data_IF_442683075652
#
_entry.id   IF_442683075652
#
_cell.length_a   1.000
_cell.length_b   1.000
_cell.length_c   1.000
_cell.angle_alpha   90.00
_cell.angle_beta   90.00
_cell.angle_gamma   90.00
#
_symmetry.space_group_name_H-M   'P 1'
#
loop_
_entity.id
_entity.type
_entity.pdbx_description
1 polymer ?
#
# COMPACT_ATOMS: atom_id res chain seq x y z
N UNK A 1 -9.90 12.32 0.05
CA UNK A 1 -9.64 12.80 -1.22
C UNK A 1 -11.01 12.73 -2.35
N UNK A 2 -10.58 11.81 -2.94
CA UNK A 2 -11.80 11.52 -4.06
C UNK A 2 -13.20 11.65 -3.53
N UNK A 3 -13.27 11.04 -2.47
CA UNK A 3 -14.93 10.84 -1.76
C UNK A 3 -15.19 12.27 -1.27
N UNK A 4 -14.12 12.76 -1.20
CA UNK A 4 -14.51 14.41 -0.36
C UNK A 4 -14.78 15.36 -1.24
N UNK A 5 -13.98 15.33 -2.95
CA UNK A 5 -14.61 15.73 -3.99
C UNK A 5 -16.03 15.47 -4.63
N UNK A 6 -16.34 14.06 -4.92
CA UNK A 6 -17.25 13.92 -5.19
C UNK A 6 -18.10 12.31 -4.60
N UNK A 7 -18.97 12.52 -3.68
CA UNK A 7 -18.84 11.55 -2.83
C UNK A 7 -20.30 10.87 -3.21
N UNK A 8 -20.68 10.76 -4.53
CA UNK A 8 -21.19 10.16 -5.38
C UNK A 8 -20.67 9.32 -6.50
N UNK A 9 -19.76 10.00 -6.75
CA UNK A 9 -18.85 9.62 -8.28
C UNK A 9 -17.24 9.76 -8.28
N UNK A 10 -16.90 9.05 -6.75
CA UNK A 10 -15.05 9.05 -6.69
C UNK A 10 -14.10 9.02 -7.55
N UNK A 11 -14.78 8.03 -8.69
CA UNK A 11 -14.57 7.61 -9.91
C UNK A 11 -13.43 8.47 -11.03
N UNK A 12 -14.94 9.79 -10.88
CA UNK A 12 -14.80 10.31 -12.10
C UNK A 12 -14.12 11.53 -12.10
N UNK A 13 -13.63 11.52 -10.66
CA UNK A 13 -12.48 12.76 -10.05
C UNK A 13 -11.38 12.09 -9.85
N UNK A 14 -10.78 10.52 -9.97
CA UNK A 14 -9.80 10.39 -9.38
C UNK A 14 -8.33 10.69 -9.81
N UNK A 15 -8.46 11.51 -11.00
CA UNK A 15 -6.78 11.75 -11.81
C UNK A 15 -6.97 12.88 -11.01
N UNK A 16 -7.79 13.91 -10.52
CA UNK A 16 -7.66 15.56 -10.20
C UNK A 16 -7.78 14.80 -8.47
N UNK A 17 -8.23 14.16 -7.70
CA UNK A 17 -8.09 13.96 -6.51
C UNK A 17 -6.45 12.91 -6.38
N UNK A 18 -6.01 12.49 -6.98
CA UNK A 18 -4.28 11.93 -7.39
C UNK A 18 -3.85 13.28 -7.29
N UNK A 19 -4.19 13.93 -8.42
CA UNK A 19 -2.83 15.58 -8.14
C UNK A 19 -2.87 16.18 -7.15
N UNK A 20 -4.25 16.37 -6.51
CA UNK A 20 -4.53 17.10 -5.28
C UNK A 20 -3.52 16.41 -4.13
N UNK A 21 -3.56 15.44 -3.96
CA UNK A 21 -3.21 14.52 -2.96
C UNK A 21 -1.38 14.93 -3.41
N UNK A 22 -0.95 14.72 -4.88
CA UNK A 22 0.52 14.90 -5.17
C UNK A 22 0.74 16.19 -4.68
N UNK A 23 0.51 17.43 -4.97
CA UNK A 23 0.41 18.89 -4.29
C UNK A 23 0.13 18.94 -2.93
N UNK A 24 -0.71 18.50 -2.40
CA UNK A 24 -0.45 18.17 -0.72
C UNK A 24 1.08 17.79 -0.13
N UNK A 25 1.29 16.42 -0.69
CA UNK A 25 2.54 16.11 -0.20
C UNK A 25 3.51 16.87 -0.46
N UNK A 26 3.94 17.03 -2.08
CA UNK A 26 5.10 18.69 -2.13
C UNK A 26 4.81 19.48 -1.29
N UNK A 27 3.97 20.23 -0.80
CA UNK A 27 3.33 20.89 0.16
C UNK A 27 4.51 20.73 1.52
N UNK A 28 3.67 19.80 2.08
CA UNK A 28 4.67 18.61 3.51
C UNK A 28 5.68 18.79 3.46
N UNK A 29 6.43 18.14 2.34
CA UNK A 29 7.79 18.18 1.83
C UNK A 29 8.46 19.22 2.36
N UNK A 30 7.66 20.42 1.77
CA UNK A 30 8.45 21.34 1.65
C UNK A 30 8.51 22.18 2.86
N UNK A 31 7.48 21.85 3.45
CA UNK A 31 7.61 22.66 5.33
C UNK A 31 8.14 21.36 6.27
N UNK A 32 8.96 20.40 5.91
CA UNK A 32 9.58 19.68 7.01
C UNK A 32 8.30 19.23 7.16
N UNK A 33 7.02 18.88 7.59
CA UNK A 33 6.23 18.69 7.91
C UNK A 33 6.39 17.19 7.82
N UNK A 34 5.97 16.16 9.30
CA UNK A 34 5.43 14.59 9.33
C UNK A 34 4.24 14.62 8.45
N UNK A 35 4.28 13.32 8.12
CA UNK A 35 2.51 12.83 6.73
C UNK A 35 2.48 11.41 6.88
N UNK A 36 1.59 11.00 6.67
CA UNK A 36 0.93 9.97 6.05
C UNK A 36 0.25 9.27 4.89
N UNK A 37 0.06 9.00 4.09
CA UNK A 37 -1.05 8.49 3.28
C UNK A 37 -1.24 7.27 2.32
N UNK A 38 -2.53 6.54 2.47
CA UNK A 38 -2.64 4.95 2.21
C UNK A 38 -2.42 4.81 0.66
N UNK A 39 -2.12 4.06 0.22
CA UNK A 39 -1.96 3.13 -1.46
C UNK A 39 -2.37 1.78 -1.44
N UNK A 40 -2.58 1.64 -2.68
CA UNK A 40 -2.67 0.32 -2.57
C UNK A 40 -1.43 -0.60 -2.89
N UNK A 41 -0.55 0.03 -3.21
CA UNK A 41 1.16 0.03 -3.65
C UNK A 41 1.12 -0.30 -4.64
N UNK A 42 0.42 -0.71 -5.86
CA UNK A 42 0.45 -1.11 -7.14
C UNK A 42 1.00 -0.36 -8.28
N UNK A 43 1.43 1.00 -8.11
CA UNK A 43 1.91 2.04 -8.31
C UNK A 43 3.24 2.17 -8.21
N UNK A 44 4.45 2.20 -9.44
CA UNK A 44 5.76 2.56 -9.25
C UNK A 44 6.15 4.03 -9.18
N UNK A 45 5.45 4.73 -8.87
CA UNK A 45 5.20 6.62 -8.81
C UNK A 45 6.27 6.83 -7.71
N UNK A 46 5.31 6.36 -6.69
CA UNK A 46 5.93 6.56 -5.13
C UNK A 46 7.05 6.41 -4.89
N UNK A 47 8.26 5.41 -5.43
CA UNK A 47 9.44 5.48 -5.34
C UNK A 47 10.62 7.00 -5.75
N UNK A 48 10.13 7.26 -6.39
CA UNK A 48 10.81 8.62 -6.75
C UNK A 48 10.59 9.79 -5.50
N UNK A 49 9.23 9.73 -4.92
CA UNK A 49 8.85 10.43 -3.88
C UNK A 49 9.37 9.97 -2.88
N UNK A 50 9.57 8.34 -2.50
CA UNK A 50 10.31 8.21 -1.01
C UNK A 50 12.04 8.91 -0.89
N UNK A 51 12.65 8.54 -2.52
CA UNK A 51 14.00 8.58 -2.68
C UNK A 51 13.88 10.67 -2.25
N UNK A 52 12.89 11.64 -2.82
CA UNK A 52 12.96 13.09 -2.69
C UNK A 52 12.64 13.29 -1.44
N UNK A 53 11.80 12.46 -0.30
CA UNK A 53 11.97 12.62 1.11
C UNK A 53 12.54 12.28 1.92
N UNK A 54 13.86 11.20 1.61
CA UNK A 54 14.83 10.94 2.13
C UNK A 54 16.02 12.16 2.04
N UNK A 55 16.14 12.39 0.73
CA UNK A 55 16.86 13.60 0.57
C UNK A 55 16.37 14.78 0.71
N UNK A 56 15.52 15.63 1.89
CA UNK A 56 14.84 16.03 2.41
C UNK A 56 15.03 15.84 3.60
N UNK A 57 15.73 15.29 4.04
CA UNK A 57 15.78 14.70 5.52
C UNK A 57 14.67 13.51 6.35
N UNK A 58 14.21 13.25 5.69
CA UNK A 58 12.75 12.75 6.19
C UNK A 58 13.08 10.70 6.53
N UNK A 59 12.51 10.16 7.17
CA UNK A 59 12.83 8.93 7.04
C UNK A 59 11.60 8.24 6.72
N UNK A 60 11.56 7.37 5.99
CA UNK A 60 10.22 6.91 5.53
C UNK A 60 10.05 5.37 5.86
N UNK A 61 8.81 5.47 6.55
CA UNK A 61 8.32 3.81 7.07
C UNK A 61 7.24 3.39 6.15
N UNK A 62 7.54 2.29 5.98
CA UNK A 62 6.31 1.86 5.09
C UNK A 62 5.91 0.28 6.22
N UNK A 63 4.40 0.85 5.80
CA UNK A 63 3.74 -0.73 6.79
C UNK A 63 3.05 -0.97 5.96
N UNK A 64 2.66 -2.15 5.33
CA UNK A 64 2.33 -3.34 4.58
C UNK A 64 1.40 -3.96 4.84
N UNK A 65 0.34 -4.23 4.53
CA UNK A 65 -1.34 -5.21 5.48
C UNK A 65 -1.22 -6.15 3.71
N UNK A 66 -1.05 -7.48 4.24
CA UNK A 66 -0.92 -8.35 3.54
C UNK A 66 -2.31 -8.90 3.49
N UNK A 67 -2.79 -9.86 2.38
CA UNK A 67 -3.80 -10.87 2.71
C UNK A 67 -3.55 -12.08 1.92
N UNK A 68 -4.27 -12.76 2.41
CA UNK A 68 -3.99 -14.30 2.17
C UNK A 68 -4.72 -14.67 0.92
N UNK A 69 -5.45 -13.69 0.31
CA UNK A 69 -6.31 -13.96 -1.67
C UNK A 69 -6.51 -13.18 -1.74
N UNK A 70 -6.89 -12.36 -3.26
CA UNK A 70 -7.49 -11.38 -3.38
C UNK A 70 -9.10 -11.96 -3.15
N UNK A 71 -9.55 -12.61 -2.95
CA UNK A 71 -10.66 -13.26 -2.86
C UNK A 71 -11.25 -12.44 -1.43
N UNK A 72 -10.27 -12.78 -0.45
CA UNK A 72 -10.70 -11.85 1.20
C UNK A 72 -10.53 -10.51 0.39
N UNK A 73 -10.09 -10.02 -0.35
CA UNK A 73 -9.98 -8.46 -0.61
C UNK A 73 -11.37 -8.57 -1.25
N UNK A 74 -12.51 -9.30 -2.28
CA UNK A 74 -13.47 -8.71 -2.93
C UNK A 74 -14.62 -9.56 -1.28
N UNK A 75 -14.56 -10.00 -0.67
CA UNK A 75 -15.36 -10.38 -0.04
C UNK A 75 -15.32 -8.52 1.13
N UNK A 76 -14.01 -8.30 1.39
CA UNK A 76 -14.54 -7.04 2.19
C UNK A 76 -15.08 -5.86 1.66
N UNK A 77 -14.52 -5.93 0.26
CA UNK A 77 -15.42 -4.84 -0.94
C UNK A 77 -16.64 -5.14 -0.71
N UNK A 78 -16.92 -6.38 -1.11
CA UNK A 78 -18.40 -7.00 -0.93
C UNK A 78 -19.38 -6.02 0.17
N UNK A 79 -18.50 -6.58 1.48
CA UNK A 79 -19.52 -6.25 2.91
C UNK A 79 -19.45 -4.62 3.11
N UNK A 80 -18.13 -4.40 2.70
CA UNK A 80 -18.20 -2.46 2.39
C UNK A 80 -19.73 -2.07 1.69
N UNK A 81 -19.74 -2.46 0.35
CA UNK A 81 -20.67 -1.61 0.26
C UNK A 81 -22.16 -2.49 0.22
N UNK A 82 -22.44 -3.51 1.09
CA UNK A 82 -23.68 -3.58 1.31
C UNK A 82 -23.57 -2.92 2.85
N UNK A 83 -23.06 -2.35 3.26
CA UNK A 83 -22.86 -1.18 4.62
C UNK A 83 -22.68 0.21 3.70
N UNK A 84 -22.80 0.28 2.15
CA UNK A 84 -23.26 1.61 1.36
C UNK A 84 -21.92 2.27 0.99
N UNK A 85 -21.33 1.52 0.99
CA UNK A 85 -19.51 1.78 0.70
C UNK A 85 -19.77 2.11 -1.03
N UNK A 86 -18.46 2.50 -1.84
CA UNK A 86 -17.79 2.44 -2.98
C UNK A 86 -17.99 1.22 -3.40
N UNK A 87 -18.21 0.56 -4.39
CA UNK A 87 -17.77 -0.42 -5.09
C UNK A 87 -16.27 -0.70 -6.02
N UNK A 88 -15.56 -1.59 -5.87
CA UNK A 88 -14.23 -1.45 -6.98
C UNK A 88 -14.45 -2.65 -7.72
N UNK A 89 -14.43 -2.69 -9.08
CA UNK A 89 -14.48 -3.75 -10.08
C UNK A 89 -13.17 -5.00 -9.44
N UNK A 90 -13.78 -5.89 -9.85
CA UNK A 90 -12.93 -6.86 -9.22
C UNK A 90 -12.00 -7.67 -10.09
N UNK A 91 -11.28 -7.33 -11.32
CA UNK A 91 -10.68 -7.24 -12.22
C UNK A 91 -9.49 -6.45 -11.62
N UNK A 92 -9.61 -5.17 -11.50
CA UNK A 92 -9.08 -3.68 -10.59
C UNK A 92 -8.74 -4.06 -9.02
N UNK A 93 -9.51 -5.19 -8.11
CA UNK A 93 -8.75 -5.68 -7.12
C UNK A 93 -7.89 -6.58 -7.34
N UNK A 94 -8.14 -7.67 -7.75
CA UNK A 94 -6.99 -8.80 -8.46
C UNK A 94 -6.08 -7.88 -8.87
N UNK A 95 -5.80 -7.14 -10.06
CA UNK A 95 -4.77 -7.00 -10.74
C UNK A 95 -3.74 -5.43 -9.51
N UNK A 96 -4.67 -4.90 -8.76
CA UNK A 96 -3.74 -4.20 -7.31
C UNK A 96 -3.10 -5.08 -6.57
N UNK A 97 -4.01 -6.35 -6.01
CA UNK A 97 -3.24 -7.43 -5.62
C UNK A 97 -1.86 -7.87 -5.63
N UNK A 98 -1.73 -7.84 -6.86
CA UNK A 98 -0.96 -8.73 -7.90
C UNK A 98 0.47 -7.81 -7.43
N UNK A 99 0.20 -6.97 -8.17
CA UNK A 99 1.20 -5.34 -8.26
C UNK A 99 1.64 -5.08 -7.47
N UNK A 100 0.80 -4.95 -6.22
CA UNK A 100 0.92 -4.37 -4.86
C UNK A 100 2.07 -5.41 -4.32
N UNK A 101 2.11 -6.45 -4.00
CA UNK A 101 2.86 -7.30 -3.53
C UNK A 101 4.64 -7.39 -4.63
N UNK A 102 4.38 -7.42 -5.90
CA UNK A 102 4.92 -7.44 -6.92
C UNK A 102 6.48 -6.14 -6.50
N UNK A 103 5.61 -5.20 -6.28
CA UNK A 103 5.77 -3.72 -5.98
C UNK A 103 6.82 -3.55 -4.72
N UNK A 104 6.15 -4.41 -3.32
CA UNK A 104 6.54 -4.38 -2.10
C UNK A 104 7.81 -5.14 -2.03
N UNK A 105 8.02 -5.87 -2.44
CA UNK A 105 9.00 -6.91 -2.96
C UNK A 105 10.16 -6.71 -3.57
N UNK A 106 9.83 -5.96 -4.93
CA UNK A 106 11.14 -5.47 -5.93
C UNK A 106 11.13 -4.29 -5.78
N UNK A 107 10.60 -2.93 -5.57
CA UNK A 107 10.94 -1.86 -5.55
C UNK A 107 10.72 -1.24 -4.30
N UNK A 108 9.72 -1.12 -3.49
CA UNK A 108 9.50 -0.69 -1.71
C UNK A 108 10.40 -0.91 -0.97
N UNK A 109 10.78 -2.55 -0.19
CA UNK A 109 11.45 -2.77 0.21
C UNK A 109 12.78 -2.06 0.35
N UNK A 110 13.42 -2.26 -0.76
CA UNK A 110 14.67 -1.72 -1.30
C UNK A 110 14.88 -0.42 -0.90
N UNK A 111 14.16 0.67 -0.79
CA UNK A 111 14.41 2.01 -1.08
C UNK A 111 13.35 2.49 0.21
N UNK A 112 12.58 1.98 1.37
CA UNK A 112 12.32 2.41 2.56
C UNK A 112 13.48 2.11 3.62
N UNK A 113 13.61 3.45 4.30
CA UNK A 113 14.20 3.21 6.08
C UNK A 113 13.63 2.06 6.28
N UNK A 114 12.49 1.84 6.63
CA UNK A 114 11.77 1.09 7.73
C UNK A 114 10.75 0.16 7.13
N UNK A 115 10.70 -0.77 6.98
CA UNK A 115 9.27 -1.35 6.70
C UNK A 115 8.87 -2.57 7.94
N UNK A 116 7.49 -2.70 7.97
CA UNK A 116 6.23 -3.65 8.40
C UNK A 116 6.02 -4.47 7.56
N UNK A 117 5.70 -5.96 7.58
CA UNK A 117 4.66 -6.56 6.59
C UNK A 117 3.69 -7.19 7.77
N UNK A 118 2.64 -6.62 7.46
CA UNK A 118 1.50 -7.42 8.48
C UNK A 118 0.34 -8.52 7.93
N UNK A 119 0.44 -9.46 8.38
CA UNK A 119 -0.95 -10.39 8.27
C UNK A 119 -2.05 -9.87 8.76
N UNK A 120 -2.83 -9.54 7.26
CA UNK A 120 -4.48 -8.90 8.16
C UNK A 120 -5.49 -9.70 7.98
N UNK A 121 -5.15 -11.28 7.36
CA UNK A 121 -6.39 -12.36 7.00
C UNK A 121 -7.28 -12.43 7.98
N UNK A 122 -6.40 -12.86 8.99
CA UNK A 122 -7.41 -12.69 10.69
C UNK A 122 -7.14 -11.07 11.39
N UNK A 123 -7.96 -11.44 12.55
CA UNK A 123 -7.65 -10.62 13.31
C UNK A 123 -7.39 -11.53 14.94
N UNK A 124 -6.37 -11.05 15.85
CA UNK A 124 -5.62 -9.78 15.60
C UNK A 124 -4.40 -10.35 14.46
N UNK A 125 -4.34 -9.50 13.72
CA UNK A 125 -3.08 -8.88 12.62
C UNK A 125 -1.72 -9.09 13.25
N UNK A 126 -1.09 -10.11 12.56
CA UNK A 126 0.38 -10.41 12.92
C UNK A 126 1.57 -9.47 12.22
N UNK A 127 2.24 -9.81 13.67
CA UNK A 127 4.14 -9.25 11.82
C UNK A 127 4.62 -10.37 11.61
N UNK A 128 4.50 -10.12 10.16
CA UNK A 128 5.21 -11.32 9.56
C UNK A 128 6.38 -11.33 9.42
N UNK A 129 6.91 -9.96 9.11
CA UNK A 129 8.53 -9.42 8.58
C UNK A 129 8.48 -7.82 9.04
N UNK A 130 9.96 -7.61 9.17
CA UNK A 130 10.06 -6.08 9.29
C UNK A 130 11.59 -5.66 9.10
N UNK A 131 12.48 -4.59 8.86
CA UNK A 131 13.28 -4.06 8.72
C UNK A 131 13.64 -2.84 9.07
N UNK A 132 14.55 -1.95 9.84
CA UNK A 132 14.87 -1.03 10.13
C UNK A 132 16.40 -0.59 10.31
N UNK A 133 16.68 0.35 10.05
CA UNK A 133 18.47 0.82 9.88
C UNK A 133 18.88 0.21 11.30
N UNK A 134 18.40 -0.09 12.27
CA UNK A 134 19.05 -0.53 13.32
C UNK A 134 19.00 -2.03 13.57
N UNK A 135 18.36 -2.93 13.06
CA UNK A 135 18.62 -4.19 13.77
C UNK A 135 18.33 -5.36 11.94
N UNK A 136 18.17 -4.57 10.78
CA UNK A 136 18.50 -5.15 9.81
C UNK A 136 16.99 -5.90 9.38
N UNK A 137 16.60 -6.76 8.73
CA UNK A 137 15.60 -7.76 8.33
C UNK A 137 15.71 -8.95 9.42
N UNK A 138 14.22 -9.27 10.04
CA UNK A 138 13.73 -9.73 10.82
C UNK A 138 12.62 -10.37 9.87
N UNK A 139 12.62 -12.17 10.30
CA UNK A 139 11.27 -12.80 9.12
C UNK A 139 10.63 -13.01 10.87
N UNK A 140 9.59 -12.59 11.33
CA UNK A 140 9.03 -13.37 12.27
C UNK A 140 7.77 -14.99 11.87
N UNK A 141 7.46 -14.84 11.00
CA UNK A 141 6.25 -15.82 10.47
C UNK A 141 6.95 -16.10 8.89
N UNK A 142 7.74 -16.87 9.08
CA UNK A 142 8.60 -17.58 8.08
C UNK A 142 7.99 -17.91 6.88
N UNK A 143 6.82 -18.81 7.06
CA UNK A 143 5.64 -19.92 6.70
C UNK A 143 5.10 -18.69 5.49
N UNK A 144 4.28 -17.60 6.39
CA UNK A 144 3.86 -16.64 5.35
C UNK A 144 4.90 -15.74 4.64
N UNK A 145 5.55 -15.46 5.18
CA UNK A 145 6.53 -14.88 4.41
C UNK A 145 7.22 -15.68 2.95
N UNK A 146 7.46 -16.82 2.93
CA UNK A 146 7.24 -17.71 2.01
C UNK A 146 6.13 -17.32 1.01
N UNK A 147 4.99 -17.58 1.96
CA UNK A 147 3.63 -17.64 0.29
C UNK A 147 3.50 -16.31 -0.06
N UNK A 148 4.19 -14.97 0.39
CA UNK A 148 4.18 -13.60 -0.01
C UNK A 148 5.50 -13.85 -1.06
N UNK A 149 6.50 -14.35 -0.44
CA UNK A 149 7.45 -14.34 -1.78
C UNK A 149 7.21 -14.74 -3.10
N UNK A 150 6.39 -16.32 -3.20
CA UNK A 150 5.46 -17.28 -3.94
C UNK A 150 4.60 -16.12 -4.94
N UNK A 151 3.81 -15.57 -4.15
CA UNK A 151 2.59 -14.67 -4.65
C UNK A 151 3.26 -13.60 -5.61
N UNK A 152 4.63 -13.12 -5.22
CA UNK A 152 5.28 -12.04 -6.30
C UNK A 152 5.43 -12.60 -8.24
N UNK A 153 5.49 -13.86 -8.50
CA UNK A 153 5.57 -13.89 -9.49
C UNK A 153 3.81 -14.25 -10.08
N UNK A 154 2.88 -14.12 -9.46
CA UNK A 154 1.34 -14.07 -9.89
C UNK A 154 1.13 -13.12 -10.42
N UNK A 155 0.26 -12.97 -11.20
CA UNK A 155 -0.32 -12.01 -12.06
C UNK A 155 -1.40 -12.17 -12.18
N UNK A 156 -2.51 -11.20 -12.16
CA UNK A 156 -3.85 -11.58 -13.28
C UNK A 156 -3.71 -11.83 -14.39
N UNK A 157 -4.69 -13.29 -14.99
CA UNK A 157 -4.72 -14.12 -15.66
C UNK A 157 -5.32 -13.01 -17.02
#
# INVERSE_FOLDING_TARGET
>A
IAAGISPFNPESVAIEAGRIMLKRINELLGEGSDFAFETTLSTRSYVSLIKKAQQAGYEVTLLYFWLDSPETAYDRVAKRVSEGGHNIPIDTIERRYYRGIKNLLNLYIPVCDKWIVMNNASVPSEVVAQSSTLFGEVIINSDIWNTILLQRNDSSN
#
